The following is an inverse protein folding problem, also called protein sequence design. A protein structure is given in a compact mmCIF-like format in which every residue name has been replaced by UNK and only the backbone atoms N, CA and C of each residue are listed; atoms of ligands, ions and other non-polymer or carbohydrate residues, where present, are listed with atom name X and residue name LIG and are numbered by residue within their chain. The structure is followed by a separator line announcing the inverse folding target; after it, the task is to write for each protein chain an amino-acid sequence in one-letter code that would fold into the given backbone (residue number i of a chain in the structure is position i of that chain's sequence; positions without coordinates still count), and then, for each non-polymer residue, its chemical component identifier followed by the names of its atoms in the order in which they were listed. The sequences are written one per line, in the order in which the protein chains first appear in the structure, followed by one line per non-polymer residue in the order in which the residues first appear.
data_IF_641046585314
#
_entry.id   IF_641046585314
#
_cell.length_a   1.000
_cell.length_b   1.000
_cell.length_c   1.000
_cell.angle_alpha   90.00
_cell.angle_beta   90.00
_cell.angle_gamma   90.00
#
_symmetry.space_group_name_H-M   'P 1'
#
loop_
_entity.id
_entity.type
_entity.pdbx_description
1 polymer ?
#
# COMPACT_ATOMS: atom_id res chain seq x y z
N UNK A 1 -29.12 0.52 -10.31
CA UNK A 1 -28.73 1.86 -9.87
C UNK A 1 -27.05 2.30 -9.78
N UNK A 2 -26.51 3.16 -10.21
CA UNK A 2 -24.99 3.58 -10.00
C UNK A 2 -25.03 3.98 -8.36
N UNK A 3 -24.62 3.72 -7.90
CA UNK A 3 -23.91 4.72 -6.29
C UNK A 3 -24.09 6.10 -6.27
N UNK A 4 -24.23 6.27 -4.88
CA UNK A 4 -24.44 8.25 -5.04
C UNK A 4 -23.30 8.66 -5.44
N UNK A 5 -22.33 8.29 -5.25
CA UNK A 5 -20.79 8.48 -6.00
C UNK A 5 -20.58 8.56 -7.44
N UNK A 6 -21.82 8.01 -8.31
CA UNK A 6 -21.80 7.69 -9.80
C UNK A 6 -20.87 6.73 -9.70
N UNK A 7 -20.79 5.31 -9.11
CA UNK A 7 -19.85 4.55 -9.67
C UNK A 7 -20.86 3.31 -9.88
N UNK A 8 -20.55 2.56 -11.10
CA UNK A 8 -21.26 1.43 -11.32
C UNK A 8 -21.49 0.32 -10.55
N UNK A 9 -20.66 -0.22 -9.97
CA UNK A 9 -20.03 -1.10 -9.03
C UNK A 9 -19.86 -0.67 -7.39
N UNK A 10 -20.14 -0.99 -6.37
CA UNK A 10 -19.85 -0.48 -5.37
C UNK A 10 -18.36 -1.71 -4.97
N UNK A 11 -18.08 -2.42 -5.31
CA UNK A 11 -16.69 -3.54 -5.56
C UNK A 11 -15.66 -2.83 -5.57
N UNK A 12 -15.36 -1.82 -6.89
CA UNK A 12 -14.32 -1.38 -7.02
C UNK A 12 -14.43 0.05 -6.20
N UNK A 13 -15.34 0.84 -6.06
CA UNK A 13 -15.51 1.91 -5.54
C UNK A 13 -14.73 1.98 -4.34
N UNK A 14 -14.16 2.97 -4.17
CA UNK A 14 -13.26 3.94 -3.11
C UNK A 14 -13.91 5.58 -2.62
N UNK A 15 -15.02 5.60 -3.47
CA UNK A 15 -14.91 7.40 -3.07
C UNK A 15 -15.59 8.07 -2.18
N UNK A 16 -16.18 6.82 -0.86
CA UNK A 16 -16.51 7.39 0.26
C UNK A 16 -15.55 6.63 1.10
N UNK A 17 -14.37 6.08 0.70
CA UNK A 17 -13.56 5.44 2.05
C UNK A 17 -12.64 6.77 2.25
N UNK A 18 -12.68 6.89 3.71
CA UNK A 18 -10.86 7.74 4.04
C UNK A 18 -9.69 6.95 3.56
N UNK A 19 -8.95 8.66 3.67
CA UNK A 19 -7.19 8.06 2.97
C UNK A 19 -6.94 6.74 4.32
N UNK A 20 -5.68 5.79 4.02
CA UNK A 20 -4.96 5.38 4.67
C UNK A 20 -4.61 6.53 5.93
N UNK A 21 -5.21 5.88 7.58
CA UNK A 21 -4.52 6.12 8.77
C UNK A 21 -2.76 5.90 8.81
N UNK A 22 -2.42 6.69 9.62
CA UNK A 22 -0.76 6.17 9.87
C UNK A 22 -0.19 4.55 10.24
N UNK A 23 -1.47 4.52 11.36
CA UNK A 23 -1.26 3.29 11.53
C UNK A 23 -2.05 1.95 11.08
N UNK A 24 -2.33 2.39 9.77
CA UNK A 24 -2.41 1.61 8.88
C UNK A 24 -1.16 1.39 7.70
N UNK A 25 -0.60 2.47 7.53
CA UNK A 25 1.33 2.85 7.07
C UNK A 25 1.82 2.11 7.98
N UNK A 26 1.83 1.84 8.98
CA UNK A 26 2.95 1.52 10.26
C UNK A 26 2.27 -0.31 9.96
N UNK A 27 1.31 -0.90 10.17
CA UNK A 27 1.08 -2.02 10.03
C UNK A 27 1.44 -2.76 8.69
N UNK A 28 1.56 -1.85 6.99
CA UNK A 28 1.53 -2.41 5.88
C UNK A 28 3.32 -2.01 5.76
N UNK A 29 3.74 -1.08 6.64
CA UNK A 29 5.55 -1.59 6.69
C UNK A 29 5.49 -2.56 7.38
N UNK A 30 5.24 -2.76 8.79
CA UNK A 30 5.72 -4.09 10.01
C UNK A 30 5.26 -5.26 9.06
N UNK A 31 4.08 -5.54 8.28
CA UNK A 31 4.15 -6.75 7.60
C UNK A 31 4.75 -7.21 6.54
N UNK A 32 5.33 -5.66 5.69
CA UNK A 32 6.34 -6.57 4.37
C UNK A 32 7.29 -6.61 5.10
N UNK A 33 8.17 -6.37 6.44
CA UNK A 33 9.05 -6.59 6.97
C UNK A 33 9.50 -8.33 7.36
N UNK A 34 8.19 -8.70 8.29
CA UNK A 34 7.97 -9.91 8.37
C UNK A 34 7.47 -10.78 7.42
N UNK A 35 7.19 -10.74 5.88
CA UNK A 35 7.12 -11.21 4.99
C UNK A 35 8.68 -11.50 4.25
N UNK A 36 8.99 -10.17 4.25
CA UNK A 36 10.84 -10.39 3.69
C UNK A 36 11.62 -11.20 4.60
N UNK A 37 11.50 -11.33 5.92
CA UNK A 37 12.02 -12.42 7.13
C UNK A 37 12.10 -13.49 6.56
N UNK A 38 10.42 -13.98 5.63
CA UNK A 38 10.76 -15.37 5.53
C UNK A 38 10.86 -15.68 4.30
N UNK A 39 11.97 -14.40 3.63
CA UNK A 39 12.17 -14.92 2.29
C UNK A 39 11.30 -14.72 1.36
N UNK A 40 10.35 -14.31 1.28
CA UNK A 40 8.79 -13.95 0.57
C UNK A 40 9.06 -11.85 0.17
N UNK A 41 8.34 -11.96 -1.45
CA UNK A 41 8.56 -10.62 -1.75
C UNK A 41 6.97 -10.35 -1.26
N UNK A 42 6.78 -9.46 -0.46
CA UNK A 42 5.64 -8.76 -0.05
C UNK A 42 5.01 -7.78 -1.32
N UNK A 43 3.55 -8.19 -1.71
CA UNK A 43 2.97 -6.96 -2.41
C UNK A 43 2.21 -6.56 -1.32
N UNK A 44 2.12 -4.94 -1.76
CA UNK A 44 1.39 -4.13 -0.95
C UNK A 44 0.56 -2.85 -1.46
N UNK A 45 -0.74 -2.18 -1.16
CA UNK A 45 -0.83 -1.25 -1.46
C UNK A 45 0.05 0.00 -2.12
N UNK A 46 -0.59 0.25 -3.13
CA UNK A 46 0.33 1.54 -4.06
C UNK A 46 0.29 2.62 -3.15
N UNK A 47 -1.26 2.89 -2.13
CA UNK A 47 -1.00 4.10 -0.75
C UNK A 47 0.35 3.79 0.07
N UNK A 48 0.31 2.94 0.76
CA UNK A 48 0.93 2.35 1.75
C UNK A 48 2.49 2.55 1.17
N UNK A 49 3.16 2.48 0.04
CA UNK A 49 4.28 2.70 -0.81
C UNK A 49 4.93 4.05 -1.00
N UNK A 50 4.10 4.70 -1.49
CA UNK A 50 4.03 5.97 -1.68
C UNK A 50 4.11 6.43 -0.70
N UNK A 51 3.28 6.78 0.22
CA UNK A 51 3.49 7.32 2.11
C UNK A 51 4.95 6.83 3.11
N UNK A 52 5.35 5.74 2.64
CA UNK A 52 6.69 5.34 2.65
C UNK A 52 8.02 6.17 2.08
N UNK A 53 7.79 6.01 1.08
CA UNK A 53 8.37 6.79 0.42
C UNK A 53 8.68 8.14 0.54
N UNK A 54 7.30 8.75 0.42
CA UNK A 54 7.32 10.23 1.25
C UNK A 54 7.75 10.77 2.49
N UNK A 55 7.67 9.80 3.05
CA UNK A 55 8.08 9.48 5.00
C UNK A 55 9.51 10.19 4.95
N UNK A 56 10.73 9.34 4.07
CA UNK A 56 11.48 9.31 4.07
C UNK A 56 12.43 8.35 4.95
N UNK A 57 14.00 8.80 4.83
CA UNK A 57 14.60 7.61 6.02
C UNK A 57 14.69 6.14 5.60
N UNK A 58 14.56 5.55 6.94
CA UNK A 58 14.42 3.95 5.99
C UNK A 58 13.37 3.75 5.73
N UNK A 59 12.16 4.67 5.93
CA UNK A 59 11.09 4.47 4.94
C UNK A 59 10.85 4.13 3.48
N UNK A 60 11.65 5.57 3.21
CA UNK A 60 12.11 5.44 1.38
C UNK A 60 13.09 4.36 1.26
N UNK A 61 14.40 3.88 2.01
CA UNK A 61 14.34 2.94 1.58
C UNK A 61 14.44 1.55 1.36
N UNK A 62 13.39 1.14 2.63
CA UNK A 62 12.36 -0.15 2.05
C UNK A 62 11.22 0.14 0.76
N UNK A 63 10.94 1.38 0.19
CA UNK A 63 9.86 1.46 -0.40
C UNK A 63 10.73 1.17 -1.71
N UNK A 64 11.74 1.61 -1.60
CA UNK A 64 12.72 1.11 -3.04
C UNK A 64 12.98 -0.34 -3.30
N UNK A 65 13.46 -0.95 -2.14
CA UNK A 65 13.98 -2.39 -2.14
C UNK A 65 12.48 -2.81 -2.47
N UNK A 66 11.30 -2.69 -1.96
CA UNK A 66 10.06 -3.40 -1.90
C UNK A 66 9.52 -3.16 -3.40
N UNK A 67 9.64 -1.63 -4.08
CA UNK A 67 9.07 -1.94 -5.46
C UNK A 67 10.03 -1.99 -6.74
N UNK A 68 11.46 -2.84 -6.18
CA UNK A 68 12.28 -3.25 -7.12
C UNK A 68 11.84 -4.57 -6.51
N UNK A 69 11.70 -5.31 -5.65
CA UNK A 69 11.76 -6.71 -5.49
C UNK A 69 10.05 -7.25 -6.40
N UNK A 70 9.13 -6.56 -6.47
CA UNK A 70 8.23 -6.64 -7.17
C UNK A 70 7.82 -6.27 -8.75
N UNK A 71 9.48 -6.07 -9.31
CA UNK A 71 9.60 -6.04 -10.59
C UNK A 71 8.15 -4.18 -10.70
N UNK A 72 7.98 -3.95 -9.84
CA UNK A 72 6.98 -2.27 -10.14
C UNK A 72 5.56 -2.76 -9.80
N UNK A 73 4.68 -4.39 -9.16
CA UNK A 73 3.63 -4.51 -9.18
C UNK A 73 2.91 -4.04 -7.93
N UNK A 74 2.14 -3.86 -7.94
CA UNK A 74 1.14 -3.82 -6.74
C UNK A 74 -0.27 -4.20 -6.66
N UNK A 75 -0.76 -4.88 -5.74
CA UNK A 75 -2.29 -4.71 -4.95
C UNK A 75 -3.72 -4.28 -5.30
#
# INVERSE_FOLDING_TARGET
MPLDCGCPDPWPCRCSLPPLSDKMIDAGRDAALHILESGRVPLLEIEVLQTLWRRGGPDRVLAEQLHAACDGEVA
#
